data_IF_703315011897
#
_entry.id   IF_703315011897
#
_cell.length_a   1.000
_cell.length_b   1.000
_cell.length_c   1.000
_cell.angle_alpha   90.00
_cell.angle_beta   90.00
_cell.angle_gamma   90.00
#
_symmetry.space_group_name_H-M   'P 1'
#
loop_
_entity.id
_entity.type
_entity.pdbx_description
1 polymer ?
#
# COMPACT_ATOMS: atom_id res chain seq x y z
N UNK A 1 30.54 23.55 -5.62
CA UNK A 1 29.98 22.15 -5.10
C UNK A 1 28.49 22.03 -5.90
N UNK A 2 28.80 21.39 -6.55
CA UNK A 2 27.24 20.80 -7.50
C UNK A 2 26.47 19.78 -6.55
N UNK A 3 25.15 20.02 -6.22
CA UNK A 3 24.33 19.35 -5.39
C UNK A 3 23.91 18.00 -5.97
N UNK A 4 24.48 17.15 -4.94
CA UNK A 4 24.09 15.84 -5.64
C UNK A 4 22.70 15.61 -6.05
N UNK A 5 22.50 14.66 -7.11
CA UNK A 5 21.41 14.67 -7.62
C UNK A 5 20.35 13.99 -6.47
N UNK A 6 19.14 14.55 -6.93
CA UNK A 6 17.59 14.11 -6.20
C UNK A 6 17.70 12.77 -6.03
N UNK A 7 17.57 12.28 -5.06
CA UNK A 7 17.69 10.74 -4.80
C UNK A 7 16.35 10.23 -5.40
N UNK A 8 16.19 9.41 -6.68
CA UNK A 8 15.03 9.55 -6.85
C UNK A 8 14.15 8.52 -5.48
N UNK A 9 12.74 8.45 -5.21
CA UNK A 9 11.74 7.62 -4.48
C UNK A 9 11.52 6.29 -5.60
N UNK A 10 12.13 5.36 -4.78
CA UNK A 10 11.29 4.12 -5.75
C UNK A 10 10.20 3.73 -6.12
N UNK A 11 9.39 3.22 -7.16
CA UNK A 11 8.46 3.19 -7.72
C UNK A 11 7.84 1.72 -7.61
N UNK A 12 6.99 1.91 -7.19
CA UNK A 12 6.24 0.22 -7.18
C UNK A 12 4.88 0.48 -7.94
N UNK A 13 4.26 -1.20 -8.23
CA UNK A 13 2.96 -1.04 -8.87
C UNK A 13 1.74 -1.37 -8.04
N UNK A 14 0.87 -0.84 -7.95
CA UNK A 14 -0.82 -1.02 -7.67
C UNK A 14 -1.33 -1.83 -8.30
N UNK A 15 -2.06 -3.13 -8.25
CA UNK A 15 -2.97 -3.92 -9.12
C UNK A 15 -4.20 -3.37 -8.12
N UNK A 16 -5.14 -2.68 -8.44
CA UNK A 16 -5.79 -1.52 -7.80
C UNK A 16 -7.46 -2.56 -7.72
N UNK A 17 -7.42 -3.66 -8.06
CA UNK A 17 -8.83 -4.85 -7.71
C UNK A 17 -8.45 -5.36 -7.48
N UNK A 18 -9.68 -6.45 -6.73
CA UNK A 18 -9.73 -7.63 -6.47
C UNK A 18 -9.48 -8.44 -7.84
N UNK A 19 -8.30 -9.24 -7.71
CA UNK A 19 -7.99 -10.40 -8.60
C UNK A 19 -9.16 -11.18 -8.95
N UNK A 20 -9.58 -10.96 -10.10
CA UNK A 20 -10.41 -12.18 -10.77
C UNK A 20 -9.78 -12.92 -12.05
N UNK A 21 -9.46 -12.13 -12.74
CA UNK A 21 -8.24 -12.54 -14.01
C UNK A 21 -7.44 -12.27 -13.49
N UNK A 22 -6.51 -13.52 -12.94
CA UNK A 22 -5.15 -14.17 -12.92
C UNK A 22 -4.17 -13.57 -14.17
N UNK A 23 -4.64 -14.07 -15.70
CA UNK A 23 -3.63 -13.64 -16.48
C UNK A 23 -3.28 -11.98 -16.58
N UNK A 24 -4.42 -11.28 -16.46
CA UNK A 24 -4.41 -10.06 -16.50
C UNK A 24 -3.77 -9.70 -15.27
N UNK A 25 -3.66 -9.99 -13.81
CA UNK A 25 -2.56 -9.93 -12.77
C UNK A 25 -1.15 -10.52 -13.05
N UNK A 26 -1.32 -11.25 -14.27
CA UNK A 26 -0.16 -11.66 -14.32
C UNK A 26 0.73 -10.54 -15.57
N UNK A 27 0.55 -9.83 -16.01
CA UNK A 27 0.50 -8.77 -16.77
C UNK A 27 1.37 -8.07 -16.03
N UNK A 28 0.61 -7.07 -14.40
CA UNK A 28 0.52 -6.27 -13.86
C UNK A 28 2.17 -6.76 -12.85
N UNK A 29 2.27 -8.39 -12.82
CA UNK A 29 3.49 -8.82 -12.36
C UNK A 29 4.74 -8.63 -13.41
N UNK A 30 4.29 -8.62 -14.55
CA UNK A 30 5.32 -8.94 -15.50
C UNK A 30 6.14 -7.82 -15.60
N UNK A 31 5.51 -6.77 -15.41
CA UNK A 31 5.41 -5.12 -15.62
C UNK A 31 6.70 -4.31 -14.63
N UNK A 32 6.15 -5.20 -13.30
CA UNK A 32 7.04 -4.61 -11.83
C UNK A 32 8.65 -5.17 -11.98
N UNK A 33 8.66 -6.36 -12.70
CA UNK A 33 9.68 -7.53 -12.85
C UNK A 33 10.64 -6.79 -14.46
N UNK A 34 9.83 -6.35 -15.21
CA UNK A 34 10.17 -5.84 -16.78
C UNK A 34 10.83 -4.32 -16.47
N UNK A 35 9.98 -3.48 -15.21
CA UNK A 35 10.38 -2.14 -15.17
C UNK A 35 11.00 -1.85 -13.91
N UNK A 36 11.47 -3.20 -13.67
CA UNK A 36 13.02 -2.99 -12.78
C UNK A 36 11.89 -2.41 -11.01
N UNK A 37 10.39 -2.21 -11.14
CA UNK A 37 9.48 -1.85 -10.01
C UNK A 37 10.32 -2.44 -8.56
N UNK A 38 10.47 -1.71 -7.38
CA UNK A 38 10.45 -2.27 -6.26
C UNK A 38 9.46 -3.36 -5.83
N UNK A 39 7.97 -3.28 -6.04
CA UNK A 39 7.52 -4.38 -5.60
C UNK A 39 5.88 -4.31 -6.70
N UNK A 40 5.05 -5.24 -5.84
CA UNK A 40 3.39 -5.71 -6.88
C UNK A 40 3.01 -5.16 -5.29
N UNK A 41 1.72 -3.86 -5.58
CA UNK A 41 0.50 -4.08 -4.30
C UNK A 41 -0.16 -4.44 -4.76
N UNK A 42 -0.71 -5.40 -3.19
CA UNK A 42 -2.23 -5.76 -4.00
C UNK A 42 -3.08 -5.07 -2.48
N UNK A 43 -4.86 -5.11 -2.88
CA UNK A 43 -5.26 -4.56 -1.90
C UNK A 43 -6.02 -6.45 -1.00
N UNK A 44 -7.34 -6.08 -0.29
CA UNK A 44 -8.06 -7.34 0.54
C UNK A 44 -8.70 -7.51 -0.71
N UNK A 45 -8.62 -8.77 -1.20
CA UNK A 45 -9.03 -9.22 -2.20
C UNK A 45 -10.66 -10.19 -1.43
N UNK A 46 -11.58 -10.57 -1.85
CA UNK A 46 -12.65 -11.25 -1.28
C UNK A 46 -13.12 -12.12 -2.66
N UNK A 47 -12.37 -12.10 -3.64
CA UNK A 47 -12.27 -13.01 -5.29
C UNK A 47 -11.55 -14.30 -4.88
N UNK A 48 -9.87 -13.77 -5.32
CA UNK A 48 -8.92 -14.78 -5.06
C UNK A 48 -8.10 -14.52 -3.60
N UNK A 49 -7.89 -15.11 -3.11
CA UNK A 49 -7.10 -14.34 -1.60
C UNK A 49 -5.53 -14.13 -1.90
N UNK A 50 -5.66 -12.78 -1.96
CA UNK A 50 -3.97 -11.90 -2.13
C UNK A 50 -3.03 -12.51 -2.19
N UNK A 51 -3.17 -13.35 -0.86
CA UNK A 51 -1.82 -14.30 -0.76
C UNK A 51 -1.73 -15.36 -1.80
N UNK A 52 -2.19 -16.25 -2.04
CA UNK A 52 -2.69 -17.17 -2.91
C UNK A 52 -2.54 -16.24 -4.45
N UNK A 53 -2.79 -15.25 -4.43
CA UNK A 53 -2.48 -14.35 -5.89
C UNK A 53 -0.86 -14.61 -6.40
N UNK A 54 0.00 -13.99 -4.88
CA UNK A 54 1.12 -14.07 -5.19
C UNK A 54 1.69 -14.99 -4.96
N UNK A 55 1.51 -16.60 -4.29
CA UNK A 55 1.81 -17.92 -5.18
C UNK A 55 1.31 -18.13 -6.27
N UNK A 56 -0.01 -18.22 -7.04
CA UNK A 56 0.50 -18.16 -8.32
C UNK A 56 1.31 -17.57 -9.50
N UNK A 57 1.51 -16.12 -9.00
CA UNK A 57 2.33 -15.95 -10.04
C UNK A 57 3.84 -16.33 -9.75
N UNK A 58 4.33 -16.76 -8.04
CA UNK A 58 5.34 -17.20 -8.14
C UNK A 58 5.24 -18.61 -9.05
N UNK A 59 4.26 -19.06 -8.86
CA UNK A 59 4.19 -20.32 -9.38
C UNK A 59 4.68 -20.58 -10.97
N UNK A 60 3.91 -19.22 -11.91
CA UNK A 60 4.13 -19.26 -13.13
C UNK A 60 5.74 -18.67 -13.30
N UNK A 61 6.57 -18.37 -12.73
CA UNK A 61 7.56 -17.42 -12.51
C UNK A 61 7.65 -16.42 -12.45
N UNK A 62 6.78 -15.38 -11.73
CA UNK A 62 6.95 -14.19 -11.51
C UNK A 62 6.98 -13.90 -10.48
N UNK A 63 8.37 -13.79 -10.40
CA UNK A 63 8.89 -14.24 -8.31
C UNK A 63 9.29 -12.08 -8.10
N UNK A 64 8.17 -11.94 -7.85
CA UNK A 64 8.29 -10.34 -7.59
C UNK A 64 8.31 -9.87 -5.78
N UNK A 65 8.99 -8.88 -5.69
CA UNK A 65 8.71 -8.58 -3.85
C UNK A 65 7.02 -7.83 -4.49
N UNK A 66 6.68 -8.54 -2.97
CA UNK A 66 5.27 -8.16 -2.99
C UNK A 66 4.72 -7.47 -1.52
N UNK A 67 3.61 -6.48 -1.81
CA UNK A 67 3.03 -6.05 -0.63
C UNK A 67 1.27 -6.41 -0.50
N UNK A 68 1.09 -6.39 0.42
CA UNK A 68 -0.66 -6.21 0.88
C UNK A 68 -0.78 -4.44 1.22
N UNK A 69 -1.82 -3.94 0.60
CA UNK A 69 -2.03 -2.62 0.90
C UNK A 69 -3.72 -2.64 1.01
N UNK A 70 -4.65 -2.57 1.82
CA UNK A 70 -3.81 -3.95 2.91
C UNK A 70 -4.89 -5.19 3.37
N UNK A 71 -4.26 -5.87 4.11
CA UNK A 71 -5.10 -6.60 4.39
C UNK A 71 -5.82 -6.71 5.41
N UNK A 72 -6.79 -7.42 5.50
CA UNK A 72 -7.79 -6.90 6.91
C UNK A 72 -7.49 -7.77 8.39
N UNK A 73 -7.48 -7.16 9.38
CA UNK A 73 -6.81 -7.88 10.70
C UNK A 73 -8.16 -8.82 11.21
N UNK A 74 -9.58 -8.50 10.56
CA UNK A 74 -11.05 -8.84 10.82
C UNK A 74 -10.99 -10.20 10.33
N UNK A 75 -10.21 -10.47 9.43
CA UNK A 75 -10.64 -11.59 8.25
C UNK A 75 -9.62 -12.79 9.31
N UNK A 76 -8.58 -12.75 9.58
CA UNK A 76 -7.45 -13.67 9.96
C UNK A 76 -7.18 -13.65 11.12
N UNK A 77 -6.75 -14.72 11.86
CA UNK A 77 -5.95 -14.74 12.87
C UNK A 77 -4.56 -14.56 12.24
N UNK A 78 -4.07 -13.76 13.71
CA UNK A 78 -2.56 -13.08 13.51
C UNK A 78 -1.61 -14.16 13.00
N UNK A 79 -1.52 -15.43 13.64
CA UNK A 79 -0.67 -16.99 13.45
C UNK A 79 -0.89 -16.70 12.20
N UNK A 80 -2.24 -16.75 11.28
CA UNK A 80 -2.38 -17.64 9.71
C UNK A 80 -1.65 -16.26 9.14
N UNK A 81 -1.91 -15.23 9.47
CA UNK A 81 -1.63 -14.13 8.73
C UNK A 81 0.30 -13.87 8.86
N UNK A 82 0.55 -14.03 9.76
CA UNK A 82 2.17 -14.56 10.14
C UNK A 82 2.40 -15.52 9.09
N UNK A 83 2.04 -16.59 9.15
CA UNK A 83 2.25 -17.53 8.25
C UNK A 83 2.09 -17.83 6.90
N UNK A 84 1.04 -16.47 6.47
CA UNK A 84 0.53 -16.24 4.67
C UNK A 84 1.93 -15.64 4.25
N UNK A 85 2.07 -14.86 5.38
CA UNK A 85 3.10 -13.12 4.92
C UNK A 85 4.56 -14.07 4.43
N UNK A 86 4.90 -15.15 5.49
CA UNK A 86 6.27 -15.80 5.28
C UNK A 86 6.13 -16.43 3.98
N UNK A 87 5.06 -17.49 4.13
CA UNK A 87 4.99 -18.34 2.40
C UNK A 87 5.20 -17.29 1.20
N UNK A 88 4.79 -16.34 1.16
CA UNK A 88 4.63 -15.30 0.40
C UNK A 88 6.41 -14.91 -0.29
N UNK A 89 6.92 -14.69 0.83
CA UNK A 89 8.48 -14.20 1.18
C UNK A 89 8.95 -15.82 0.95
N UNK A 90 8.97 -16.49 1.00
CA UNK A 90 9.68 -18.03 0.52
C UNK A 90 9.00 -18.41 -1.04
N UNK A 91 7.86 -19.10 -1.04
CA UNK A 91 7.95 -18.61 -2.25
C UNK A 91 8.10 -17.88 -3.52
N UNK A 92 8.13 -16.66 -3.35
CA UNK A 92 8.65 -15.42 -4.08
C UNK A 92 10.31 -15.71 -4.06
N UNK A 93 10.64 -15.67 -2.87
CA UNK A 93 12.36 -16.10 -3.05
C UNK A 93 12.55 -14.35 -2.34
N UNK A 94 11.62 -13.24 -2.35
CA UNK A 94 11.66 -11.65 -2.19
C UNK A 94 11.05 -11.61 -1.19
N UNK A 95 11.54 -9.97 -0.72
CA UNK A 95 10.79 -9.29 0.28
C UNK A 95 9.36 -9.06 0.31
N UNK A 96 8.67 -8.96 1.66
CA UNK A 96 7.42 -8.59 1.66
C UNK A 96 7.17 -7.57 2.33
N UNK A 97 6.41 -7.08 2.10
CA UNK A 97 5.65 -5.90 2.97
C UNK A 97 4.41 -6.45 3.47
N UNK A 98 3.74 -6.95 4.79
CA UNK A 98 2.56 -7.27 5.18
C UNK A 98 2.13 -5.84 5.47
N UNK A 99 1.19 -5.42 4.81
CA UNK A 99 0.68 -4.55 5.52
C UNK A 99 -1.07 -4.92 5.92
N UNK A 100 -1.20 -4.22 7.23
CA UNK A 100 -2.36 -4.06 7.82
C UNK A 100 -3.19 -3.00 7.85
N UNK A 101 -4.80 -3.36 7.94
CA UNK A 101 -5.41 -2.23 8.22
C UNK A 101 -7.04 -2.95 9.30
N UNK A 102 -7.42 -1.79 9.89
CA UNK A 102 -8.72 -2.53 10.47
C UNK A 102 -9.63 -2.68 9.76
N UNK A 103 -9.99 -2.11 8.28
CA UNK A 103 -11.27 -1.89 7.24
C UNK A 103 -12.36 -1.48 7.78
N UNK A 104 -13.06 -1.12 7.27
CA UNK A 104 -14.30 -0.70 6.82
C UNK A 104 -15.69 -0.67 8.22
N UNK A 105 -15.93 0.31 9.45
CA UNK A 105 -16.94 -0.53 10.18
C UNK A 105 -17.86 -0.93 10.01
N UNK A 106 -18.37 -0.69 8.99
CA UNK A 106 -19.88 -1.30 8.48
C UNK A 106 -19.68 -2.75 8.14
N UNK A 107 -18.36 -3.52 7.09
CA UNK A 107 -18.03 -4.23 7.03
C UNK A 107 -17.26 -5.18 7.66
N UNK A 108 -16.53 -4.78 9.06
CA UNK A 108 -16.20 -5.27 10.20
C UNK A 108 -17.40 -6.14 11.31
N UNK A 109 -18.35 -5.15 11.83
CA UNK A 109 -19.34 -5.41 12.19
C UNK A 109 -20.30 -6.61 11.38
N UNK A 110 -19.99 -6.33 10.03
CA UNK A 110 -20.91 -7.60 9.38
C UNK A 110 -20.02 -9.01 9.50
N UNK A 111 -18.88 -8.88 9.68
CA UNK A 111 -17.81 -10.30 10.00
C UNK A 111 -17.34 -10.13 11.48
N UNK A 112 -17.94 -9.79 12.31
CA UNK A 112 -18.13 -9.79 13.86
C UNK A 112 -19.08 -9.81 14.96
N UNK A 113 -19.83 -9.17 13.96
CA UNK A 113 -21.18 -8.80 14.68
C UNK A 113 -21.35 -7.34 15.51
N UNK A 114 -20.30 -6.66 15.27
CA UNK A 114 -19.80 -5.66 15.89
C UNK A 114 -18.43 -4.74 15.27
N UNK A 115 -18.41 -3.17 15.11
CA UNK A 115 -17.60 -2.62 14.88
C UNK A 115 -16.32 -2.72 15.83
N UNK A 116 -15.29 -2.71 15.83
CA UNK A 116 -14.14 -2.16 16.79
C UNK A 116 -14.24 -0.72 17.55
N UNK A 117 -14.62 -0.46 18.22
CA UNK A 117 -14.64 0.50 19.32
C UNK A 117 -13.19 1.01 19.33
N UNK A 118 -12.37 0.64 18.87
CA UNK A 118 -10.98 1.15 18.67
C UNK A 118 -9.81 0.61 17.37
N UNK A 119 -10.20 1.16 17.23
CA UNK A 119 -9.27 0.13 15.20
C UNK A 119 -8.21 0.10 15.76
N UNK A 120 -7.64 1.31 16.24
CA UNK A 120 -5.78 1.47 16.84
C UNK A 120 -5.72 0.48 17.49
N UNK A 121 -6.59 -0.17 18.88
CA UNK A 121 -5.80 -1.21 19.74
C UNK A 121 -6.25 -2.13 18.96
N UNK A 122 -7.27 -2.26 18.59
CA UNK A 122 -7.27 -3.70 17.36
C UNK A 122 -5.89 -4.05 16.45
N UNK A 123 -5.67 -3.06 15.53
CA UNK A 123 -4.25 -3.09 14.84
C UNK A 123 -2.91 -3.27 15.79
N UNK A 124 -3.39 -2.60 16.64
CA UNK A 124 -1.93 -2.37 17.57
C UNK A 124 -1.65 -3.86 18.06
N UNK A 125 -2.71 -4.46 19.13
CA UNK A 125 -2.82 -5.96 19.51
C UNK A 125 -2.31 -6.70 18.44
N UNK A 126 -3.07 -6.82 17.10
CA UNK A 126 -2.91 -7.92 15.95
C UNK A 126 -1.64 -7.84 15.42
N UNK A 127 -0.96 -6.56 15.37
CA UNK A 127 0.33 -6.37 14.68
C UNK A 127 1.50 -6.90 15.81
N UNK A 128 1.44 -6.29 17.20
CA UNK A 128 2.42 -6.89 18.21
C UNK A 128 2.42 -8.69 18.12
N UNK A 129 0.93 -9.11 18.04
CA UNK A 129 1.18 -10.22 18.13
C UNK A 129 1.88 -10.69 16.78
N UNK A 130 1.98 -10.49 15.61
CA UNK A 130 2.25 -10.68 14.45
C UNK A 130 4.02 -10.47 13.94
N UNK A 131 3.90 -9.59 14.81
CA UNK A 131 5.68 -9.34 14.90
C UNK A 131 6.52 -10.14 15.60
N UNK A 132 5.87 -10.45 17.13
CA UNK A 132 6.43 -11.53 17.81
C UNK A 132 6.79 -12.87 16.71
N UNK A 133 5.83 -13.56 15.78
CA UNK A 133 5.79 -14.45 15.43
C UNK A 133 6.67 -14.11 14.32
N UNK A 134 6.71 -13.52 13.42
CA UNK A 134 7.44 -13.19 12.50
C UNK A 134 9.06 -12.78 12.84
N UNK A 135 9.42 -12.64 14.15
CA UNK A 135 10.69 -12.30 14.83
C UNK A 135 11.20 -14.22 15.02
N UNK A 136 10.26 -14.93 15.23
CA UNK A 136 10.63 -16.22 15.69
C UNK A 136 10.15 -16.39 17.45
N UNK A 137 9.60 -15.24 17.96
CA UNK A 137 9.33 -15.57 19.05
C UNK A 137 7.93 -16.47 19.47
N UNK A 138 8.08 -17.19 20.58
CA UNK A 138 6.63 -18.46 20.82
C UNK A 138 6.03 -17.06 21.36
N UNK A 139 4.49 -16.97 21.08
CA UNK A 139 3.50 -15.99 21.98
C UNK A 139 2.75 -17.00 22.88
N UNK A 140 3.35 -16.66 23.93
CA UNK A 140 2.00 -16.99 24.96
C UNK A 140 1.31 -16.13 25.47
N UNK A 141 0.51 -16.22 25.84
CA UNK A 141 -0.56 -15.64 27.55
C UNK A 141 -1.06 -14.25 26.50
N UNK A 142 -1.27 -13.89 25.24
CA UNK A 142 -1.50 -12.57 25.22
C UNK A 142 -2.92 -11.99 25.17
N UNK A 143 -3.22 -11.53 26.11
CA UNK A 143 -4.45 -11.06 26.30
C UNK A 143 -4.87 -9.17 25.94
N UNK A 144 -5.21 -9.03 24.91
CA UNK A 144 -5.58 -7.95 24.32
C UNK A 144 -7.06 -7.53 24.77
N UNK A 145 -7.58 -6.59 24.26
CA UNK A 145 -9.19 -6.20 23.75
C UNK A 145 -9.52 -7.17 23.01
N UNK A 146 -9.16 -7.38 21.62
CA UNK A 146 -9.86 -7.73 20.15
C UNK A 146 -8.43 -9.18 19.76
N UNK A 147 -7.60 -9.26 20.04
CA UNK A 147 -6.88 -10.17 20.10
C UNK A 147 -6.38 -10.93 21.54
N UNK A 148 -6.59 -12.04 21.58
CA UNK A 148 -6.64 -13.40 22.83
C UNK A 148 -6.05 -14.47 22.38
N UNK A 149 -4.59 -14.84 23.05
CA UNK A 149 -4.08 -16.09 22.90
C UNK A 149 -4.39 -16.97 24.22
N UNK A 150 -4.87 -17.89 24.49
CA UNK A 150 -4.72 -18.73 25.43
C UNK A 150 -4.35 -20.08 25.43
N UNK A 151 -3.58 -20.68 26.15
CA UNK A 151 -3.11 -22.15 25.86
C UNK A 151 -1.81 -22.75 25.10
N UNK A 152 -0.78 -21.66 25.63
CA UNK A 152 0.62 -22.36 25.68
C UNK A 152 1.10 -21.82 24.22
N UNK A 153 2.15 -21.82 24.09
CA UNK A 153 3.22 -21.41 22.87
C UNK A 153 2.82 -21.47 22.07
N UNK A 154 2.40 -20.45 20.73
CA UNK A 154 2.46 -20.42 19.47
C UNK A 154 3.48 -20.25 18.49
N UNK A 155 4.63 -20.99 18.23
CA UNK A 155 5.56 -20.75 17.69
C UNK A 155 5.42 -20.88 15.92
N UNK A 156 5.87 -19.89 15.37
CA UNK A 156 6.27 -20.34 13.82
C UNK A 156 7.23 -21.30 13.84
N UNK A 157 6.97 -22.64 13.36
CA UNK A 157 8.22 -23.56 13.43
C UNK A 157 9.15 -23.19 12.39
N UNK A 158 9.96 -23.27 12.68
CA UNK A 158 11.59 -23.13 11.68
C UNK A 158 11.66 -21.57 11.09
N UNK A 159 10.74 -20.82 12.25
CA UNK A 159 11.77 -19.34 11.91
C UNK A 159 13.30 -18.99 11.72
N UNK A 160 14.21 -19.97 12.46
CA UNK A 160 15.27 -20.09 12.52
C UNK A 160 16.13 -21.05 11.61
N UNK A 161 15.47 -21.71 10.74
CA UNK A 161 15.64 -23.56 9.70
C UNK A 161 15.92 -22.84 9.03
N UNK A 162 15.03 -22.12 8.00
CA UNK A 162 15.56 -21.82 6.16
C UNK A 162 15.27 -20.19 6.23
N UNK A 163 16.49 -19.63 5.78
CA UNK A 163 16.61 -18.23 5.16
C UNK A 163 15.22 -18.13 4.29
N UNK A 164 14.86 -17.25 5.20
CA UNK A 164 13.06 -16.37 4.27
C UNK A 164 13.82 -15.32 4.39
N UNK A 165 13.51 -14.61 2.98
CA UNK A 165 13.56 -13.10 2.35
C UNK A 165 12.47 -12.28 3.78
N UNK A 166 13.21 -11.11 3.72
CA UNK A 166 12.91 -10.15 4.76
C UNK A 166 11.15 -9.72 4.85
N UNK A 167 10.21 -10.31 5.99
CA UNK A 167 8.94 -9.86 5.98
C UNK A 167 8.57 -8.59 7.11
N UNK A 168 8.28 -7.06 6.08
CA UNK A 168 8.03 -5.90 7.03
C UNK A 168 6.71 -5.66 7.07
N UNK A 169 6.40 -5.28 8.54
CA UNK A 169 4.96 -5.35 8.42
C UNK A 169 4.54 -3.76 8.42
N UNK A 170 3.79 -3.58 7.57
CA UNK A 170 2.85 -2.34 7.45
C UNK A 170 1.33 -2.25 8.20
N UNK A 171 1.94 -1.20 7.75
CA UNK A 171 0.02 -0.60 8.40
C UNK A 171 -0.44 0.42 7.55
N UNK A 172 -2.05 0.61 7.56
CA UNK A 172 -3.10 1.35 6.64
C UNK A 172 -3.30 2.61 7.48
N UNK A 173 -2.40 4.03 7.00
CA UNK A 173 -2.74 5.17 7.53
C UNK A 173 -3.11 6.25 6.56
N UNK A 174 -4.68 6.86 7.39
CA UNK A 174 -4.82 7.71 7.04
C UNK A 174 -5.00 9.00 7.64
N UNK A 175 -4.73 8.89 9.29
CA UNK A 175 -5.09 10.19 10.50
C UNK A 175 -3.73 10.14 11.08
N UNK A 176 -3.55 11.29 11.56
CA UNK A 176 -2.35 11.64 12.67
C UNK A 176 -1.66 10.19 13.86
N UNK A 177 -3.07 9.87 14.24
CA UNK A 177 -3.31 9.50 15.13
C UNK A 177 -2.82 7.47 15.15
N UNK A 178 -3.42 7.31 13.56
CA UNK A 178 -2.73 6.20 13.30
C UNK A 178 -1.23 5.56 12.63
N UNK A 179 -1.11 6.90 12.01
CA UNK A 179 0.31 7.20 12.05
C UNK A 179 1.64 6.83 13.24
N UNK A 180 0.75 8.02 14.31
CA UNK A 180 1.65 7.91 15.62
C UNK A 180 1.53 6.30 15.81
N UNK A 181 0.67 5.69 16.45
CA UNK A 181 0.80 4.05 16.30
C UNK A 181 1.37 2.88 15.25
N UNK A 182 1.29 3.37 14.11
CA UNK A 182 2.03 2.76 13.00
C UNK A 182 4.18 2.89 13.80
N UNK A 183 4.00 4.17 13.82
CA UNK A 183 5.37 4.74 14.52
C UNK A 183 5.86 4.03 15.52
N UNK A 184 5.32 2.94 16.26
CA UNK A 184 5.25 2.44 17.27
C UNK A 184 5.38 0.81 17.56
N UNK A 185 5.21 0.27 16.19
CA UNK A 185 4.51 -1.24 15.95
C UNK A 185 5.22 -1.36 14.33
N UNK A 186 4.74 -0.97 13.43
CA UNK A 186 5.05 -0.93 12.18
C UNK A 186 6.86 -0.67 11.53
N UNK A 187 7.02 -1.37 10.29
CA UNK A 187 8.20 -1.37 9.61
C UNK A 187 7.81 -0.02 8.26
N UNK A 188 6.31 0.20 8.01
CA UNK A 188 6.10 0.60 6.67
C UNK A 188 5.00 1.63 7.32
N UNK A 189 4.69 2.62 6.88
CA UNK A 189 3.01 3.18 6.67
C UNK A 189 2.76 3.60 5.37
N UNK A 190 1.56 2.92 4.74
CA UNK A 190 0.88 2.49 3.51
C UNK A 190 -0.23 3.67 3.97
N UNK A 191 -0.04 4.70 2.80
CA UNK A 191 -1.21 5.85 2.91
C UNK A 191 -2.23 5.54 1.19
N UNK A 192 -3.39 5.92 1.04
CA UNK A 192 -3.77 6.30 -0.14
C UNK A 192 -4.88 7.18 -0.24
N UNK A 193 -4.69 7.88 -1.32
CA UNK A 193 -5.75 9.18 -1.56
C UNK A 193 -5.15 10.76 -0.39
N UNK A 194 -3.96 10.44 -0.13
CA UNK A 194 -3.56 11.35 1.05
C UNK A 194 -2.50 12.50 0.23
N UNK A 195 -2.71 13.47 0.06
CA UNK A 195 -1.95 14.90 -0.17
C UNK A 195 -0.58 14.78 0.00
N UNK A 196 0.00 15.32 -1.20
CA UNK A 196 1.30 15.36 -0.37
C UNK A 196 1.95 16.31 0.83
N UNK A 197 0.94 17.39 1.13
CA UNK A 197 0.95 17.87 2.02
C UNK A 197 0.80 17.21 3.54
N UNK A 198 -0.33 16.74 3.19
CA UNK A 198 -1.12 16.39 4.41
C UNK A 198 -0.29 15.19 4.85
N UNK A 199 0.91 14.27 3.72
CA UNK A 199 1.62 13.65 4.39
C UNK A 199 3.08 14.63 4.86
N UNK A 200 3.32 15.34 4.42
CA UNK A 200 4.45 16.58 5.43
C UNK A 200 4.13 16.61 6.53
N UNK A 201 2.98 16.93 6.79
CA UNK A 201 2.42 18.31 7.66
C UNK A 201 2.44 17.08 8.80
N UNK A 202 1.34 15.78 8.62
CA UNK A 202 0.22 15.58 9.61
C UNK A 202 1.21 14.33 9.71
N UNK A 203 1.69 13.66 8.82
CA UNK A 203 1.54 12.09 8.72
C UNK A 203 3.46 11.77 9.24
N UNK A 204 4.26 12.19 8.32
CA UNK A 204 5.76 12.09 9.06
C UNK A 204 5.94 12.52 10.14
N UNK A 205 4.98 13.62 10.63
CA UNK A 205 5.74 14.17 11.92
C UNK A 205 4.96 13.16 13.14
N UNK A 206 3.82 12.55 12.86
CA UNK A 206 2.72 12.13 13.76
C UNK A 206 4.17 10.51 13.87
N UNK A 207 4.49 9.81 12.66
CA UNK A 207 5.15 8.37 12.48
C UNK A 207 6.66 8.80 13.33
N UNK A 208 7.47 9.84 13.37
CA UNK A 208 8.00 10.25 13.76
C UNK A 208 8.19 10.33 15.47
N UNK A 209 7.26 11.40 16.18
CA UNK A 209 6.79 10.88 17.63
C UNK A 209 6.35 9.76 17.77
N UNK A 210 5.72 8.63 17.14
CA UNK A 210 5.67 7.09 17.60
C UNK A 210 6.45 6.45 17.29
N UNK A 211 8.08 6.52 16.75
CA UNK A 211 8.60 6.16 16.66
C UNK A 211 9.73 6.18 17.89
N UNK A 212 9.46 7.71 18.41
CA UNK A 212 10.54 8.27 19.16
C UNK A 212 10.39 7.60 20.34
N UNK A 213 8.46 7.47 21.00
CA UNK A 213 8.39 6.99 22.11
C UNK A 213 8.63 5.60 22.61
N UNK A 214 9.28 5.00 21.20
CA UNK A 214 9.69 3.40 21.58
C UNK A 214 11.13 3.35 21.49
N UNK A 215 11.85 4.01 20.76
CA UNK A 215 13.14 4.03 20.87
C UNK A 215 13.40 3.47 19.44
N UNK A 216 12.59 3.86 18.45
CA UNK A 216 12.64 2.59 17.36
C UNK A 216 12.94 3.54 15.97
N UNK A 217 14.04 3.31 15.04
CA UNK A 217 13.58 3.61 13.65
C UNK A 217 12.41 4.39 13.38
N UNK A 218 12.24 5.79 12.40
CA UNK A 218 10.63 6.11 12.09
C UNK A 218 10.54 5.34 11.01
N UNK A 219 9.33 4.38 10.72
CA UNK A 219 8.63 3.90 9.60
C UNK A 219 8.85 4.29 8.15
N UNK A 220 9.13 3.39 7.37
CA UNK A 220 9.11 4.04 6.15
C UNK A 220 7.54 4.14 5.31
N UNK A 221 7.47 4.82 4.30
CA UNK A 221 6.01 5.73 3.93
C UNK A 221 6.20 4.92 2.27
N UNK A 222 5.12 3.72 2.58
CA UNK A 222 4.45 3.73 1.08
C UNK A 222 3.21 4.67 0.73
N UNK A 223 3.80 5.82 -0.42
CA UNK A 223 2.25 6.33 -1.09
C UNK A 223 1.85 5.63 -2.44
N UNK A 224 0.44 5.37 -2.01
CA UNK A 224 -0.43 4.73 -3.60
C UNK A 224 -0.80 6.33 -3.84
N UNK A 225 0.06 6.03 -4.84
CA UNK A 225 -0.83 7.50 -5.71
C UNK A 225 -1.62 7.14 -7.07
N UNK A 226 -3.00 8.26 -6.82
CA UNK A 226 -3.83 7.57 -8.36
C UNK A 226 -2.76 8.49 -9.41
N UNK A 227 -3.15 7.55 -10.17
CA UNK A 227 -2.35 8.58 -11.43
C UNK A 227 -2.69 8.23 -12.78
N UNK A 228 -2.84 9.12 -14.07
CA UNK A 228 -2.71 8.87 -15.38
C UNK A 228 -2.67 9.49 -16.48
N UNK A 229 -2.31 9.15 -17.68
CA UNK A 229 -1.59 10.08 -18.73
C UNK A 229 -2.49 10.74 -19.10
N UNK A 230 -2.43 11.60 -19.80
CA UNK A 230 -3.04 12.63 -20.05
C UNK A 230 -3.51 12.68 -21.69
N UNK A 231 -4.87 12.25 -22.37
CA UNK A 231 -4.48 11.44 -23.46
C UNK A 231 -5.99 12.13 -24.32
N UNK A 232 -6.04 12.59 -25.67
CA UNK A 232 -7.15 12.74 -26.38
C UNK A 232 -8.77 12.27 -25.97
N UNK A 233 -9.87 13.01 -25.29
CA UNK A 233 -11.16 12.76 -24.74
C UNK A 233 -11.25 11.71 -23.43
N UNK A 234 -10.47 11.78 -22.45
CA UNK A 234 -9.59 11.44 -21.54
C UNK A 234 -10.15 12.29 -20.23
N UNK A 235 -11.19 11.95 -19.45
CA UNK A 235 -11.55 13.08 -18.45
C UNK A 235 -10.90 12.46 -17.15
N UNK A 236 -9.84 13.66 -16.10
CA UNK A 236 -9.59 12.74 -14.90
C UNK A 236 -10.44 12.57 -13.96
N UNK A 237 -12.06 13.52 -13.96
CA UNK A 237 -12.88 13.54 -13.04
C UNK A 237 -13.24 12.52 -13.34
N UNK A 238 -13.63 11.49 -14.35
CA UNK A 238 -14.66 10.17 -14.79
C UNK A 238 -13.44 9.20 -14.27
N UNK A 239 -12.34 9.36 -14.35
CA UNK A 239 -10.99 8.37 -13.72
C UNK A 239 -11.08 8.21 -12.34
N UNK A 240 -10.92 9.48 -11.97
CA UNK A 240 -10.66 9.48 -10.49
C UNK A 240 -12.17 8.78 -9.43
N UNK A 241 -13.47 8.95 -10.43
CA UNK A 241 -14.72 8.68 -9.85
C UNK A 241 -14.38 7.37 -10.11
N UNK A 242 -14.34 6.82 -11.07
CA UNK A 242 -14.45 5.59 -11.09
C UNK A 242 -13.98 4.49 -10.54
N UNK A 243 -12.31 5.05 -10.11
CA UNK A 243 -11.67 4.26 -9.09
C UNK A 243 -11.89 4.42 -7.64
N UNK A 244 -12.10 5.93 -7.32
CA UNK A 244 -12.57 5.92 -5.38
C UNK A 244 -13.80 6.30 -5.20
N UNK A 245 -14.84 6.68 -6.05
CA UNK A 245 -16.08 6.70 -5.86
C UNK A 245 -16.84 6.03 -4.39
N UNK A 246 -16.41 4.65 -4.11
CA UNK A 246 -16.60 3.88 -2.97
C UNK A 246 -15.78 4.55 -1.85
N UNK A 247 -14.38 4.99 -1.98
CA UNK A 247 -13.62 5.54 -1.04
C UNK A 247 -14.24 6.92 0.02
N UNK A 248 -14.75 7.99 -1.42
CA UNK A 248 -15.17 9.40 -1.15
C UNK A 248 -16.14 9.04 -0.57
N UNK A 249 -17.60 7.94 -0.88
CA UNK A 249 -18.56 7.84 0.05
C UNK A 249 -18.26 7.19 1.11
N UNK A 250 -17.03 6.55 2.05
CA UNK A 250 -16.78 6.67 3.51
C UNK A 250 -15.95 7.56 4.11
N UNK A 251 -17.06 8.18 5.08
CA UNK A 251 -16.33 9.62 6.14
C UNK A 251 -14.93 9.44 6.56
N UNK A 252 -14.37 8.34 6.92
CA UNK A 252 -13.04 7.94 6.87
C UNK A 252 -12.11 8.37 5.92
N UNK A 253 -12.37 8.56 4.62
CA UNK A 253 -11.72 8.80 3.84
C UNK A 253 -11.79 10.17 3.65
N UNK A 254 -13.05 10.83 3.40
CA UNK A 254 -13.73 11.85 3.75
C UNK A 254 -13.23 12.87 4.56
N UNK A 255 -13.22 12.81 6.17
CA UNK A 255 -12.92 13.26 7.19
C UNK A 255 -11.21 13.60 6.70
N UNK A 256 -10.23 12.57 6.54
CA UNK A 256 -8.81 12.84 6.21
C UNK A 256 -8.39 13.52 5.11
N UNK A 257 -9.35 13.76 4.14
CA UNK A 257 -9.56 14.68 2.79
C UNK A 257 -9.72 16.14 3.70
N UNK A 258 -10.74 16.38 3.99
CA UNK A 258 -11.32 17.52 4.84
C UNK A 258 -10.08 18.47 5.61
N UNK A 259 -9.29 17.20 6.58
CA UNK A 259 -8.06 17.60 7.10
C UNK A 259 -7.05 18.37 6.29
N UNK A 260 -7.12 17.88 5.34
CA UNK A 260 -5.98 17.83 3.99
C UNK A 260 -6.34 19.39 3.11
N UNK A 261 -7.47 20.04 3.52
CA UNK A 261 -8.13 20.96 2.89
C UNK A 261 -8.49 20.69 1.74
N UNK A 262 -9.32 19.57 1.38
CA UNK A 262 -10.04 19.53 0.24
C UNK A 262 -11.58 19.29 0.95
N UNK A 263 -12.20 20.08 0.04
CA UNK A 263 -13.68 20.08 0.48
C UNK A 263 -14.20 18.44 -0.34
N UNK A 264 -14.92 17.89 0.72
CA UNK A 264 -15.44 16.29 0.14
C UNK A 264 -16.22 16.11 0.39
N UNK A 265 -17.63 16.22 0.50
CA UNK A 265 -18.73 15.45 1.06
C UNK A 265 -19.04 14.31 0.50
N UNK A 266 -19.16 13.27 1.13
CA UNK A 266 -19.69 11.71 1.58
C UNK A 266 -21.19 11.61 0.74
N UNK A 267 -22.19 12.13 0.17
CA UNK A 267 -23.27 12.72 -0.55
C UNK A 267 -22.94 12.75 -1.96
N UNK A 268 -21.88 13.54 -2.08
CA UNK A 268 -21.35 13.78 -3.73
C UNK A 268 -19.75 13.49 -3.93
N UNK A 269 -19.46 11.84 -4.33
CA UNK A 269 -18.34 11.36 -4.62
C UNK A 269 -17.85 11.73 -6.11
N UNK A 270 -18.88 12.10 -6.46
CA UNK A 270 -18.37 12.73 -8.09
C UNK A 270 -17.95 14.13 -7.81
N UNK A 271 -18.19 15.22 -7.28
CA UNK A 271 -17.79 16.60 -6.68
C UNK A 271 -16.20 15.89 -6.03
N UNK A 272 -16.26 15.27 -5.22
CA UNK A 272 -15.48 14.78 -4.58
C UNK A 272 -13.84 14.15 -5.51
N UNK A 273 -14.23 13.34 -6.75
CA UNK A 273 -13.48 12.94 -7.29
C UNK A 273 -12.73 14.05 -7.97
N UNK A 274 -13.61 14.95 -8.49
CA UNK A 274 -13.12 16.43 -8.60
C UNK A 274 -12.01 16.91 -7.87
N UNK A 275 -12.19 16.87 -6.62
CA UNK A 275 -11.68 17.75 -5.68
C UNK A 275 -10.18 17.05 -5.25
N UNK A 276 -10.19 15.78 -5.94
CA UNK A 276 -8.79 14.74 -5.67
C UNK A 276 -8.06 15.34 -6.93
N UNK A 277 -8.14 15.50 -8.11
CA UNK A 277 -7.74 16.20 -9.26
C UNK A 277 -7.27 17.77 -8.75
N UNK A 278 -8.04 18.57 -8.77
CA UNK A 278 -7.98 19.84 -8.44
C UNK A 278 -7.06 19.70 -7.49
N UNK A 279 -6.95 19.14 -6.37
CA UNK A 279 -6.16 19.05 -5.53
C UNK A 279 -4.82 18.18 -5.65
N UNK A 280 -4.96 18.00 -6.86
CA UNK A 280 -3.16 17.34 -7.36
C UNK A 280 -3.43 15.51 -6.38
N UNK A 281 -4.32 15.19 -5.66
CA UNK A 281 -4.23 13.83 -5.33
C UNK A 281 -4.09 12.95 -6.30
N UNK A 282 -4.89 13.03 -7.28
CA UNK A 282 -4.62 12.30 -8.36
C UNK A 282 -3.92 13.00 -9.09
N UNK A 283 -2.83 12.26 -9.67
CA UNK A 283 -2.15 12.83 -10.54
C UNK A 283 -2.30 12.55 -11.85
N UNK A 284 -2.33 14.01 -12.65
CA UNK A 284 -3.24 13.74 -14.04
C UNK A 284 -2.07 14.91 -15.21
N UNK A 285 -1.99 14.53 -16.07
CA UNK A 285 -0.64 15.24 -17.09
C UNK A 285 -0.28 14.70 -18.23
N UNK A 286 0.95 15.13 -18.89
CA UNK A 286 1.38 14.38 -19.53
C UNK A 286 2.86 13.53 -18.49
N UNK A 287 3.23 12.68 -19.35
CA UNK A 287 4.37 11.83 -18.18
C UNK A 287 4.96 12.70 -17.53
N UNK A 288 6.14 13.43 -18.05
CA UNK A 288 6.74 14.33 -17.28
C UNK A 288 5.65 15.14 -16.13
N UNK A 289 4.80 15.71 -16.25
CA UNK A 289 3.69 16.40 -14.88
C UNK A 289 3.51 15.39 -13.97
N UNK A 290 3.26 14.45 -14.42
CA UNK A 290 2.75 13.26 -13.56
C UNK A 290 4.18 13.09 -12.81
N UNK A 291 5.07 12.71 -13.37
CA UNK A 291 6.48 12.45 -13.02
C UNK A 291 6.57 13.77 -11.61
N UNK A 292 6.77 15.09 -12.16
CA UNK A 292 7.15 16.18 -11.72
C UNK A 292 6.10 16.22 -10.37
N UNK A 293 4.75 15.83 -10.30
CA UNK A 293 4.09 15.84 -9.17
C UNK A 293 3.98 14.35 -8.32
N UNK A 294 4.59 13.06 -8.80
CA UNK A 294 5.53 12.36 -8.04
C UNK A 294 6.37 12.42 -7.32
N UNK A 295 7.48 13.29 -7.59
CA UNK A 295 8.50 13.94 -7.08
C UNK A 295 8.04 14.77 -5.70
N UNK A 296 6.98 14.89 -5.73
CA UNK A 296 6.44 16.24 -4.63
C UNK A 296 6.37 15.01 -3.23
N UNK A 297 5.47 14.19 -3.43
CA UNK A 297 5.34 13.12 -2.49
C UNK A 297 6.68 12.43 -2.14
N UNK A 298 8.09 12.49 -2.64
CA UNK A 298 9.59 11.67 -2.41
C UNK A 298 9.87 13.31 -0.96
N UNK A 299 9.65 14.37 -1.51
CA UNK A 299 10.04 15.28 -0.77
C UNK A 299 8.67 15.52 0.48
N UNK A 300 7.82 15.25 0.11
CA UNK A 300 6.85 15.04 1.91
C UNK A 300 7.19 14.07 2.01
N UNK A 301 8.22 12.97 1.90
CA UNK A 301 8.71 11.84 2.75
C UNK A 301 7.92 10.35 2.31
N UNK A 302 7.59 10.75 1.58
CA UNK A 302 7.74 9.38 0.90
C UNK A 302 8.52 8.38 0.25
N UNK A 303 8.96 7.18 1.14
CA UNK A 303 9.96 6.53 1.18
C UNK A 303 9.90 5.58 -0.38
N UNK A 304 8.82 5.11 -1.22
CA UNK A 304 8.16 4.48 -1.83
C UNK A 304 7.03 5.09 -2.38
N UNK A 305 6.66 5.36 -3.43
CA UNK A 305 5.15 5.12 -4.28
C UNK A 305 5.29 4.43 -5.23
N UNK A 306 3.66 3.81 -4.74
CA UNK A 306 3.12 3.23 -5.44
C UNK A 306 2.18 3.71 -6.58
N UNK A 307 2.33 3.43 -7.87
CA UNK A 307 1.35 3.96 -8.89
C UNK A 307 -0.04 3.48 -9.06
N UNK A 308 -1.32 3.30 -9.20
CA UNK A 308 -2.30 3.01 -9.15
C UNK A 308 -2.77 3.98 -10.18
N UNK A 309 -3.11 3.04 -11.31
CA UNK A 309 -3.62 3.11 -12.76
C UNK A 309 -4.99 2.91 -12.92
N UNK A 310 -5.62 2.66 -11.48
CA UNK A 310 -7.18 2.23 -11.44
C UNK A 310 -8.25 2.52 -12.15
N UNK A 311 -8.32 4.26 -12.07
CA UNK A 311 -9.45 5.04 -13.26
C UNK A 311 -8.99 4.25 -14.80
N UNK A 312 -7.80 4.11 -14.81
CA UNK A 312 -7.60 3.63 -16.55
C UNK A 312 -7.82 2.49 -16.97
N UNK A 313 -7.38 1.50 -16.08
CA UNK A 313 -7.97 0.14 -15.83
C UNK A 313 -9.38 -0.06 -15.93
N UNK A 314 -10.22 0.48 -14.86
CA UNK A 314 -11.51 0.39 -14.93
C UNK A 314 -12.14 1.28 -16.42
N UNK A 315 -11.67 1.88 -17.01
CA UNK A 315 -12.37 2.67 -18.32
C UNK A 315 -11.64 2.05 -19.44
N UNK A 316 -10.32 1.87 -19.87
CA UNK A 316 -10.11 1.78 -20.43
C UNK A 316 -9.43 0.37 -20.68
N UNK A 317 -9.07 -0.29 -19.18
CA UNK A 317 -8.59 -1.68 -19.90
C UNK A 317 -7.29 -1.98 -19.22
N UNK A 318 -6.53 -3.05 -19.13
CA UNK A 318 -5.22 -3.23 -18.34
C UNK A 318 -4.10 -3.22 -19.78
N UNK A 319 -4.01 -3.04 -20.92
CA UNK A 319 -3.21 -2.41 -21.78
C UNK A 319 -3.09 -1.29 -21.48
N UNK A 320 -4.33 0.02 -21.21
CA UNK A 320 -4.52 1.00 -21.44
C UNK A 320 -3.48 1.86 -20.03
N UNK A 321 -4.19 1.12 -19.08
CA UNK A 321 -3.49 1.28 -18.12
C UNK A 321 -2.08 0.79 -17.66
N UNK A 322 -1.29 0.14 -18.07
CA UNK A 322 -0.15 -0.86 -18.22
C UNK A 322 0.78 0.34 -18.83
N UNK A 323 0.24 0.84 -20.24
CA UNK A 323 1.09 2.02 -21.29
C UNK A 323 1.22 3.27 -20.31
N UNK A 324 0.18 3.62 -19.77
CA UNK A 324 0.61 4.90 -18.68
C UNK A 324 1.72 4.26 -17.87
N UNK A 325 1.12 3.48 -17.02
CA UNK A 325 2.57 3.09 -16.08
C UNK A 325 3.96 3.22 -16.74
N UNK A 326 4.14 2.05 -17.89
CA UNK A 326 5.07 2.40 -18.57
C UNK A 326 5.70 4.16 -18.84
N UNK A 327 5.32 4.65 -19.49
CA UNK A 327 4.98 6.00 -19.70
C UNK A 327 5.30 7.25 -18.45
N UNK A 328 5.18 6.74 -17.54
CA UNK A 328 5.48 7.24 -16.37
C UNK A 328 6.59 6.71 -15.76
N UNK A 329 7.21 5.80 -15.42
CA UNK A 329 7.92 5.28 -15.27
C UNK A 329 9.08 5.75 -16.37
N UNK A 330 9.14 5.86 -17.41
CA UNK A 330 9.91 5.98 -18.31
C UNK A 330 9.87 7.83 -17.81
N UNK A 331 9.12 8.93 -17.66
CA UNK A 331 9.59 9.95 -17.51
C UNK A 331 10.09 10.46 -16.23
N UNK A 332 9.69 9.70 -14.96
CA UNK A 332 10.53 9.53 -13.42
C UNK A 332 12.30 9.59 -13.92
N UNK A 333 12.58 8.34 -14.68
CA UNK A 333 13.86 7.79 -14.89
C UNK A 333 14.68 8.63 -15.72
N UNK A 334 14.08 9.37 -16.65
CA UNK A 334 14.74 10.74 -17.56
C UNK A 334 14.66 11.94 -16.59
N UNK A 335 14.01 12.23 -15.44
CA UNK A 335 14.37 13.17 -14.73
C UNK A 335 14.91 12.82 -13.58
N UNK A 336 15.46 11.78 -13.13
CA UNK A 336 16.82 11.77 -12.35
C UNK A 336 17.61 11.48 -12.95
N UNK A 337 17.64 11.35 -14.54
CA UNK A 337 19.50 11.14 -14.89
C UNK A 337 19.78 10.09 -15.22
N UNK A 338 19.14 8.78 -14.66
CA UNK A 338 18.88 7.58 -14.61
C UNK A 338 19.10 6.73 -16.64
N UNK A 339 20.03 6.05 -16.95
CA UNK A 339 20.26 5.62 -18.27
C UNK A 339 18.50 4.21 -18.24
N UNK A 340 17.99 3.80 -18.98
CA UNK A 340 17.70 2.95 -18.69
C UNK A 340 17.62 1.41 -18.47
N UNK A 341 17.15 0.48 -17.69
CA UNK A 341 17.53 -0.78 -17.39
C UNK A 341 18.04 -1.51 -18.81
N UNK A 342 19.11 -2.02 -18.45
CA UNK A 342 19.57 -3.15 -19.97
C UNK A 342 19.08 -3.93 -19.60
N UNK A 343 18.39 -5.20 -20.66
CA UNK A 343 17.89 -6.10 -20.89
C UNK A 343 18.80 -7.15 -20.43
N UNK A 344 19.05 -7.90 -19.58
CA UNK A 344 19.76 -8.83 -19.18
C UNK A 344 18.56 -9.95 -19.67
N UNK A 345 18.52 -10.30 -20.89
CA UNK A 345 18.24 -11.89 -21.22
C UNK A 345 19.31 -12.37 -20.79
N UNK A 346 18.33 -13.64 -20.24
CA UNK A 346 18.65 -14.87 -19.24
C UNK A 346 19.94 -15.51 -20.20
#
# INVERSE_FOLDING_TARGET
MTPAPPVMTPLSLMYPLMASDLDELAAFGETVRDLALERLYLGQSLVVDTHQAFAHLAGRGIRVPAGTSVALTALRHPLDAAVQARSVALLTGRPVVAGFGAGDPDFVAALRGEPYESPLTAVSEYLSVVRRLLDGEAVEDFRGRYVRLDGGPLPLPHAAAAPCPRVSLGVGVLRPRMAHTAGQIADVAITLLTPAGHLREAIVPALARGAGSRGRPVPGVTAIVPCAVRRPGRDPRKLAFAAHAPHLSGEHYAAMLRSAGLDVDVSDPWAGAGALVDGGVFAYGTPEEVAAQLTGYGEAGATEIALSCAGVLLTEGPEAALADVRAIVEAVRDRAGRPAPVTRIP
#
